data_IF_842125987950
#
_entry.id   IF_842125987950
#
_cell.length_a   1.000
_cell.length_b   1.000
_cell.length_c   1.000
_cell.angle_alpha   90.00
_cell.angle_beta   90.00
_cell.angle_gamma   90.00
#
_symmetry.space_group_name_H-M   'P 1'
#
loop_
_entity.id
_entity.type
_entity.pdbx_description
1 polymer ?
#
# COMPACT_ATOMS: atom_id res chain seq x y z
N UNK A 1 -7.64 -74.04 -3.24
CA UNK A 1 -6.78 -72.65 -3.13
C UNK A 1 -7.14 -72.57 -1.79
N UNK A 2 -5.88 -71.51 -1.55
CA UNK A 2 -5.29 -71.08 -0.48
C UNK A 2 -5.55 -69.28 -0.42
N UNK A 3 -6.31 -69.09 0.49
CA UNK A 3 -6.68 -67.78 0.98
C UNK A 3 -5.36 -67.14 2.14
N UNK A 4 -4.99 -65.85 1.24
CA UNK A 4 -3.53 -65.05 1.19
C UNK A 4 -4.76 -63.93 1.93
N UNK A 5 -4.49 -64.23 4.12
CA UNK A 5 -4.49 -63.06 4.22
C UNK A 5 -3.44 -61.83 4.33
N UNK A 6 -3.36 -60.53 3.80
CA UNK A 6 -3.00 -59.82 4.13
C UNK A 6 -2.85 -59.21 5.14
N UNK A 7 -1.70 -59.29 5.91
CA UNK A 7 -1.79 -58.40 7.23
C UNK A 7 -1.04 -57.22 6.43
N UNK A 8 -1.66 -55.69 7.15
CA UNK A 8 -1.56 -54.58 6.95
C UNK A 8 -0.78 -53.67 8.44
N UNK A 9 0.19 -53.81 8.08
CA UNK A 9 0.80 -53.26 9.34
C UNK A 9 0.99 -51.45 8.63
N UNK A 10 -0.06 -51.07 9.44
CA UNK A 10 0.22 -49.47 9.29
C UNK A 10 1.23 -48.82 10.05
N UNK A 11 2.36 -48.67 9.23
CA UNK A 11 3.58 -47.91 10.45
C UNK A 11 2.42 -46.44 10.68
N UNK A 12 2.39 -46.26 11.56
CA UNK A 12 2.27 -44.79 12.52
C UNK A 12 3.23 -44.11 12.11
N UNK A 13 2.68 -43.10 10.82
CA UNK A 13 3.43 -41.98 9.83
C UNK A 13 3.12 -40.91 11.34
N UNK A 14 4.17 -40.92 11.82
CA UNK A 14 3.97 -39.59 13.20
C UNK A 14 4.33 -38.17 12.69
N UNK A 15 3.19 -38.22 12.65
CA UNK A 15 2.36 -36.69 12.15
C UNK A 15 3.76 -35.33 12.91
N UNK A 16 4.42 -35.09 12.77
CA UNK A 16 5.35 -33.85 12.89
C UNK A 16 4.33 -32.28 13.04
N UNK A 17 4.23 -32.04 13.81
CA UNK A 17 3.27 -30.72 13.60
C UNK A 17 4.26 -29.75 13.08
N UNK A 18 3.78 -29.02 12.31
CA UNK A 18 4.94 -27.71 11.76
C UNK A 18 4.90 -26.71 12.92
N UNK A 19 6.04 -26.91 13.41
CA UNK A 19 6.85 -25.45 14.32
C UNK A 19 6.13 -24.06 13.15
N UNK A 20 5.24 -23.44 13.69
CA UNK A 20 4.71 -22.40 13.44
C UNK A 20 5.78 -21.46 13.68
N UNK A 21 6.47 -20.95 13.14
CA UNK A 21 7.64 -19.81 13.09
C UNK A 21 7.11 -19.17 14.03
N UNK A 22 7.24 -17.67 15.24
CA UNK A 22 6.81 -17.12 16.25
C UNK A 22 7.05 -15.82 14.82
N UNK A 23 5.98 -15.72 14.49
CA UNK A 23 6.04 -14.12 13.30
C UNK A 23 5.99 -13.19 14.81
N UNK A 24 7.16 -12.29 15.34
CA UNK A 24 7.46 -11.29 15.93
C UNK A 24 5.64 -10.66 16.02
N UNK A 25 5.08 -10.21 17.48
CA UNK A 25 3.81 -9.86 17.73
C UNK A 25 4.44 -9.03 17.38
N UNK A 26 4.99 -7.99 16.44
CA UNK A 26 4.61 -6.97 16.45
C UNK A 26 3.48 -5.98 17.34
N UNK A 27 3.93 -4.93 17.97
CA UNK A 27 3.20 -4.62 18.61
C UNK A 27 1.68 -3.34 18.18
N UNK A 28 0.98 -3.78 17.79
CA UNK A 28 0.22 -2.74 16.86
C UNK A 28 -0.18 -1.35 17.38
N UNK A 29 0.58 -0.44 16.52
CA UNK A 29 0.93 1.21 16.92
C UNK A 29 -1.12 1.78 16.48
N UNK A 30 -0.99 2.84 17.01
CA UNK A 30 -1.96 3.66 16.89
C UNK A 30 -1.90 4.34 15.48
N UNK A 31 -0.56 3.89 15.14
CA UNK A 31 -0.20 4.24 13.45
C UNK A 31 -0.64 3.16 12.17
N UNK A 32 -0.74 2.52 12.93
CA UNK A 32 -1.07 0.77 11.90
C UNK A 32 -2.60 0.95 11.91
N UNK A 33 -3.21 1.74 13.08
CA UNK A 33 -4.67 1.16 13.20
C UNK A 33 -5.23 2.35 11.91
N UNK A 34 -4.53 4.00 12.20
CA UNK A 34 -4.70 4.58 11.30
C UNK A 34 -4.48 4.46 9.95
N UNK A 35 -3.57 3.72 9.40
CA UNK A 35 -3.17 3.04 8.12
C UNK A 35 -4.19 2.14 7.77
N UNK A 36 -4.68 1.14 8.55
CA UNK A 36 -5.61 0.51 8.41
C UNK A 36 -6.96 1.38 7.96
N UNK A 37 -7.60 2.25 8.44
CA UNK A 37 -8.69 3.07 8.12
C UNK A 37 -8.09 3.52 7.04
N UNK A 38 -7.11 4.18 6.76
CA UNK A 38 -6.56 4.96 5.08
C UNK A 38 -6.61 3.64 4.14
N UNK A 39 -6.27 2.33 4.52
CA UNK A 39 -6.40 1.45 3.28
C UNK A 39 -7.61 1.12 2.70
N UNK A 40 -8.41 1.12 3.98
CA UNK A 40 -10.30 1.10 3.37
C UNK A 40 -10.84 1.79 3.13
N UNK A 41 -9.93 3.39 3.64
CA UNK A 41 -10.90 4.53 2.98
C UNK A 41 -10.32 5.61 1.88
N UNK A 42 -10.58 5.30 0.69
CA UNK A 42 -9.98 5.50 -0.64
C UNK A 42 -10.01 7.19 -0.65
N UNK A 43 -10.76 8.11 0.28
CA UNK A 43 -10.96 9.67 0.58
C UNK A 43 -9.43 9.71 1.43
N UNK A 44 -9.37 8.89 2.48
CA UNK A 44 -8.28 9.30 3.64
C UNK A 44 -6.94 8.82 3.04
N UNK A 45 -7.01 7.43 1.81
CA UNK A 45 -5.96 7.46 1.41
C UNK A 45 -5.20 8.36 0.21
N UNK A 46 -6.12 9.02 -0.66
CA UNK A 46 -5.85 10.08 -1.14
C UNK A 46 -5.70 11.05 -0.87
N UNK A 47 -6.29 11.67 0.39
CA UNK A 47 -5.50 12.36 1.37
C UNK A 47 -4.37 12.16 1.62
N UNK A 48 -3.91 11.48 2.33
CA UNK A 48 -2.63 10.97 2.72
C UNK A 48 -1.57 11.29 1.74
N UNK A 49 -1.86 10.60 0.37
CA UNK A 49 -0.79 10.31 -1.05
C UNK A 49 -0.53 11.69 -0.97
N UNK A 50 -1.49 12.76 -1.15
CA UNK A 50 -1.40 13.83 -2.03
C UNK A 50 -0.61 15.12 -0.90
N UNK A 51 -0.92 14.48 0.18
CA UNK A 51 -0.09 15.25 1.05
C UNK A 51 1.76 14.82 1.17
N UNK A 52 1.94 13.84 1.34
CA UNK A 52 2.80 12.80 1.05
C UNK A 52 3.69 13.64 -0.21
N UNK A 53 3.24 14.31 -1.32
CA UNK A 53 3.88 14.67 -2.06
C UNK A 53 3.97 16.32 -2.10
N UNK A 54 4.04 16.67 -0.37
CA UNK A 54 4.35 18.11 -0.18
C UNK A 54 3.42 18.89 0.00
N UNK A 55 3.23 20.10 1.18
CA UNK A 55 2.46 20.58 1.31
C UNK A 55 1.10 21.19 0.61
N UNK A 56 -0.36 21.12 0.98
CA UNK A 56 -1.25 20.95 -0.39
C UNK A 56 -2.31 22.33 0.64
N UNK A 57 -2.98 23.24 -0.32
CA UNK A 57 -4.41 24.04 0.39
C UNK A 57 -5.12 23.19 0.09
N UNK A 58 -6.28 23.95 0.97
CA UNK A 58 -7.70 22.80 1.09
C UNK A 58 -8.38 23.14 -0.80
N UNK A 59 -7.96 24.41 -1.34
CA UNK A 59 -8.65 23.86 -2.63
C UNK A 59 -8.49 23.24 -3.33
N UNK A 60 -6.49 22.92 -3.69
CA UNK A 60 -5.94 22.05 -4.38
C UNK A 60 -6.45 20.41 -4.38
N UNK A 61 -6.77 20.79 -2.80
CA UNK A 61 -7.18 19.13 -2.53
C UNK A 61 -8.73 18.46 -2.46
N UNK A 62 -9.37 20.36 -2.80
CA UNK A 62 -10.81 19.92 -2.85
C UNK A 62 -11.08 19.57 -4.79
N UNK A 63 -10.07 19.26 -5.55
CA UNK A 63 -10.02 18.95 -6.77
C UNK A 63 -10.27 17.75 -6.94
N UNK A 64 -10.01 17.12 -6.15
CA UNK A 64 -9.85 15.77 -6.23
C UNK A 64 -11.00 14.81 -5.33
N UNK A 65 -11.10 15.78 -4.28
CA UNK A 65 -12.06 15.50 -2.89
C UNK A 65 -12.94 16.32 -2.83
N UNK A 66 -14.65 15.93 -2.64
CA UNK A 66 -15.35 17.24 -2.66
C UNK A 66 -15.23 18.14 -1.38
N UNK A 67 -15.25 19.14 -1.38
CA UNK A 67 -14.48 20.39 -0.35
C UNK A 67 -14.83 20.07 0.93
N UNK A 68 -16.53 19.95 1.45
CA UNK A 68 -17.15 19.65 2.35
C UNK A 68 -16.13 18.51 3.09
N UNK A 69 -15.89 17.22 2.63
CA UNK A 69 -14.99 16.00 2.76
C UNK A 69 -13.84 16.00 2.89
N UNK A 70 -13.36 16.89 2.12
CA UNK A 70 -11.78 17.24 2.42
C UNK A 70 -11.43 18.14 3.67
N UNK A 71 -12.65 19.41 3.88
CA UNK A 71 -12.35 19.75 5.02
C UNK A 71 -12.82 18.70 6.14
N UNK A 72 -13.61 18.52 6.72
CA UNK A 72 -13.88 17.57 7.25
C UNK A 72 -13.16 15.99 7.95
N UNK A 73 -12.02 15.42 6.53
CA UNK A 73 -11.06 14.84 6.38
C UNK A 73 -9.62 15.47 7.21
N UNK A 74 -9.72 16.78 6.66
CA UNK A 74 -8.27 17.44 7.27
C UNK A 74 -8.50 17.88 8.68
N UNK A 75 -9.78 18.35 9.18
CA UNK A 75 -10.32 18.62 10.60
C UNK A 75 -9.82 17.30 11.26
N UNK A 76 -10.06 16.30 11.10
CA UNK A 76 -10.29 15.07 11.97
C UNK A 76 -8.63 14.76 11.90
N UNK A 77 -7.91 14.99 11.04
CA UNK A 77 -6.44 14.64 10.94
C UNK A 77 -5.12 15.73 11.56
N UNK A 78 -6.11 16.28 12.11
CA UNK A 78 -5.09 17.72 12.65
C UNK A 78 -5.65 17.31 14.37
N UNK A 79 -6.77 16.94 14.85
CA UNK A 79 -6.90 16.35 15.86
C UNK A 79 -6.51 15.41 16.20
N UNK A 80 -6.38 14.60 15.58
CA UNK A 80 -5.52 13.03 15.51
C UNK A 80 -4.12 13.26 15.45
N UNK A 81 -3.59 15.05 15.11
CA UNK A 81 -1.73 15.07 15.04
C UNK A 81 -1.36 14.54 13.77
N UNK A 82 -2.06 13.63 12.85
CA UNK A 82 -1.30 13.12 11.93
C UNK A 82 -1.09 14.42 10.51
N UNK A 83 -1.72 15.65 10.42
CA UNK A 83 -1.55 16.34 10.02
C UNK A 83 -1.33 18.22 10.76
N UNK A 84 -0.40 18.58 10.32
CA UNK A 84 -0.47 19.91 10.88
C UNK A 84 -1.05 21.30 9.80
N UNK A 85 -1.94 22.19 10.29
CA UNK A 85 -1.76 23.48 9.17
C UNK A 85 -1.01 24.20 9.38
N UNK A 86 -0.98 25.11 8.79
CA UNK A 86 -0.11 26.74 8.77
C UNK A 86 -0.48 27.73 7.62
N UNK A 87 0.04 29.17 7.98
CA UNK A 87 -0.50 30.24 7.28
C UNK A 87 0.34 30.10 6.34
N UNK A 88 0.04 30.26 4.77
CA UNK A 88 0.93 30.76 3.42
C UNK A 88 1.37 32.14 4.15
N UNK A 89 2.77 32.52 3.48
CA UNK A 89 3.30 33.90 3.37
C UNK A 89 3.06 35.09 2.79
N UNK A 90 1.68 34.82 2.65
CA UNK A 90 0.51 36.24 2.13
C UNK A 90 -0.35 36.20 3.01
N UNK A 91 -1.07 35.13 3.95
CA UNK A 91 -1.66 34.80 5.23
C UNK A 91 -2.97 34.52 4.49
N UNK A 92 -3.01 34.41 3.32
CA UNK A 92 -4.79 34.22 2.70
C UNK A 92 -4.85 32.90 2.33
N UNK A 93 -4.00 31.90 2.33
CA UNK A 93 -3.91 30.92 2.03
C UNK A 93 -3.51 29.48 3.61
N UNK A 94 -4.64 28.65 3.47
CA UNK A 94 -4.09 27.46 4.86
C UNK A 94 -3.28 26.39 3.70
N UNK A 95 -1.81 25.91 4.75
CA UNK A 95 -1.34 24.78 3.59
C UNK A 95 -1.85 23.67 4.91
N UNK A 96 -1.45 22.77 4.27
CA UNK A 96 -1.50 21.34 5.19
C UNK A 96 -0.35 20.58 4.72
N UNK A 97 0.34 20.07 6.23
CA UNK A 97 1.39 19.04 5.75
C UNK A 97 1.16 17.52 6.44
N UNK A 98 1.75 16.54 6.47
CA UNK A 98 2.12 15.55 7.41
C UNK A 98 2.56 16.11 8.48
N UNK A 99 2.40 15.43 9.73
CA UNK A 99 3.38 15.19 10.97
C UNK A 99 4.47 14.37 10.62
N UNK A 100 5.57 14.19 12.09
CA UNK A 100 6.19 13.35 11.61
C UNK A 100 5.05 12.07 12.60
N UNK A 101 3.91 12.06 12.83
CA UNK A 101 2.92 10.82 13.19
C UNK A 101 2.01 10.52 11.95
N UNK A 102 1.92 11.93 11.56
CA UNK A 102 1.38 11.72 9.55
C UNK A 102 2.54 10.34 9.04
N UNK A 103 3.63 11.16 8.94
CA UNK A 103 4.42 10.23 7.81
C UNK A 103 4.68 8.93 8.84
N UNK A 104 4.65 8.40 9.96
CA UNK A 104 4.98 6.78 10.40
C UNK A 104 3.51 6.51 9.49
N UNK A 105 2.18 6.74 9.95
CA UNK A 105 0.86 6.15 9.30
C UNK A 105 1.28 6.40 7.50
N UNK A 106 1.80 7.38 6.82
CA UNK A 106 2.10 7.02 5.58
C UNK A 106 2.97 5.22 5.47
N UNK A 107 4.45 5.69 6.19
CA UNK A 107 5.00 4.49 5.89
C UNK A 107 4.34 3.04 6.23
N UNK A 108 3.30 3.13 6.81
CA UNK A 108 2.88 1.97 6.86
C UNK A 108 2.07 1.68 6.40
N UNK A 109 0.84 2.12 5.31
CA UNK A 109 0.28 2.59 4.29
C UNK A 109 1.19 2.06 3.25
N UNK A 110 2.22 2.58 2.85
CA UNK A 110 3.44 2.40 1.66
C UNK A 110 3.95 0.80 1.86
N UNK A 111 4.09 0.82 3.01
CA UNK A 111 4.62 -0.88 3.58
C UNK A 111 3.71 -1.99 2.90
N UNK A 112 2.16 -1.78 2.87
CA UNK A 112 1.60 -2.73 2.89
C UNK A 112 1.37 -2.55 1.21
N UNK A 113 1.19 -1.39 0.96
CA UNK A 113 1.27 -1.43 -0.86
C UNK A 113 2.30 -1.73 -1.20
N UNK A 114 3.72 -1.82 -0.85
CA UNK A 114 4.43 -2.60 -1.93
C UNK A 114 4.47 -3.74 -1.70
N UNK A 115 4.33 -4.71 -0.32
CA UNK A 115 3.94 -5.88 -0.61
C UNK A 115 2.76 -6.88 -0.91
N UNK A 116 1.52 -5.85 -1.33
CA UNK A 116 0.76 -6.06 -2.08
C UNK A 116 0.93 -5.81 -3.66
N UNK A 117 1.48 -4.82 -4.16
CA UNK A 117 2.28 -4.65 -5.41
C UNK A 117 3.71 -5.69 -6.15
N UNK A 118 4.66 -6.19 -4.53
CA UNK A 118 5.02 -7.37 -5.11
C UNK A 118 4.44 -8.63 -5.25
N UNK A 119 3.53 -8.58 -4.39
CA UNK A 119 2.89 -10.12 -5.23
C UNK A 119 2.29 -10.07 -6.10
N UNK A 120 1.49 -8.78 -6.71
CA UNK A 120 0.79 -9.06 -8.06
C UNK A 120 2.16 -8.66 -9.06
N UNK A 121 3.50 -8.00 -9.21
CA UNK A 121 4.64 -8.93 -9.59
C UNK A 121 4.83 -9.77 -10.33
N UNK A 122 5.32 -10.67 -8.69
CA UNK A 122 5.53 -12.30 -8.62
C UNK A 122 4.16 -13.26 -9.28
N UNK A 123 2.92 -12.79 -8.94
CA UNK A 123 1.80 -13.54 -9.86
C UNK A 123 1.39 -13.24 -11.82
N UNK A 124 1.91 -12.15 -11.85
CA UNK A 124 1.40 -11.42 -13.09
C UNK A 124 2.54 -11.07 -14.13
N UNK A 125 3.63 -10.84 -13.73
CA UNK A 125 4.59 -9.81 -13.79
C UNK A 125 5.80 -10.95 -14.60
N UNK A 126 6.30 -10.48 -15.78
CA UNK A 126 7.65 -10.94 -16.43
C UNK A 126 8.75 -11.02 -15.79
N UNK A 127 9.04 -11.95 -15.25
CA UNK A 127 10.69 -11.93 -14.81
C UNK A 127 11.78 -11.66 -16.16
N UNK A 128 12.59 -10.58 -15.60
CA UNK A 128 13.93 -10.05 -16.40
C UNK A 128 15.06 -10.44 -15.33
N UNK A 129 16.23 -10.12 -15.70
CA UNK A 129 17.05 -10.14 -14.71
C UNK A 129 17.72 -9.52 -13.97
N UNK A 130 16.88 -8.07 -13.85
CA UNK A 130 17.06 -7.12 -12.85
C UNK A 130 15.60 -7.15 -11.88
N UNK A 131 14.68 -8.42 -11.94
CA UNK A 131 13.51 -8.37 -11.21
C UNK A 131 12.25 -8.93 -11.98
N UNK A 132 11.11 -8.34 -11.84
CA UNK A 132 9.92 -8.16 -12.38
C UNK A 132 9.43 -6.88 -13.09
N UNK A 133 8.90 -7.51 -14.26
CA UNK A 133 8.08 -6.08 -15.40
C UNK A 133 6.72 -6.53 -15.19
N UNK A 134 5.99 -5.26 -15.32
CA UNK A 134 4.51 -5.50 -15.25
C UNK A 134 4.39 -4.46 -16.25
N UNK A 135 3.14 -4.77 -17.40
CA UNK A 135 2.82 -3.60 -17.90
C UNK A 135 1.66 -2.85 -17.22
N UNK A 136 1.49 -1.39 -18.05
CA UNK A 136 0.71 -0.35 -17.13
C UNK A 136 -0.88 -0.79 -17.24
N UNK A 137 -1.24 -1.38 -17.81
CA UNK A 137 -2.77 -1.44 -18.22
C UNK A 137 -2.89 -2.73 -17.14
N UNK A 138 -1.97 -3.81 -16.64
CA UNK A 138 -2.48 -4.93 -15.85
C UNK A 138 -2.63 -3.74 -14.26
N UNK A 139 -1.17 -3.36 -13.73
CA UNK A 139 -0.78 -2.49 -12.52
C UNK A 139 -1.86 -1.26 -12.55
N UNK A 140 -2.31 -0.46 -13.19
CA UNK A 140 -3.58 0.34 -13.23
C UNK A 140 -4.81 -0.22 -13.22
N UNK A 141 -5.23 -1.31 -13.43
CA UNK A 141 -6.26 -2.39 -13.58
C UNK A 141 -6.72 -2.77 -11.95
N UNK A 142 -5.24 -3.45 -11.37
CA UNK A 142 -5.17 -4.11 -10.25
C UNK A 142 -4.90 -3.01 -8.79
N UNK A 143 -4.22 -1.74 -8.92
CA UNK A 143 -4.13 -0.91 -8.27
C UNK A 143 -5.19 0.50 -8.27
N UNK A 144 -5.78 0.59 -9.27
CA UNK A 144 -7.17 1.79 -9.44
C UNK A 144 -7.77 0.98 -9.26
N UNK A 145 -8.68 -0.55 -9.45
CA UNK A 145 -9.78 -0.90 -9.23
C UNK A 145 -10.12 -1.34 -7.84
N UNK A 146 -8.83 -2.19 -6.97
CA UNK A 146 -8.83 -2.65 -5.70
C UNK A 146 -8.80 -1.21 -4.47
N UNK A 147 -8.29 -0.10 -5.19
CA UNK A 147 -7.69 1.21 -4.00
C UNK A 147 -8.65 2.25 -4.46
N UNK A 148 -8.89 2.37 -5.23
CA UNK A 148 -9.45 3.31 -6.19
C UNK A 148 -9.16 4.60 -6.24
N UNK A 149 -7.52 4.68 -5.72
CA UNK A 149 -6.50 5.92 -6.21
C UNK A 149 -5.83 6.35 -7.61
N UNK A 150 -5.92 6.73 -8.21
CA UNK A 150 -5.14 7.31 -9.56
C UNK A 150 -3.42 6.40 -9.11
N UNK A 151 -3.22 5.56 -9.89
CA UNK A 151 -2.16 4.99 -9.90
C UNK A 151 -0.75 6.06 -9.74
N UNK A 152 -1.09 7.45 -10.75
CA UNK A 152 0.03 8.48 -10.61
C UNK A 152 0.27 8.88 -9.14
N UNK A 153 -0.68 9.23 -7.89
CA UNK A 153 -0.18 8.96 -6.64
C UNK A 153 0.45 8.29 -5.86
N UNK A 154 0.72 7.03 -6.37
CA UNK A 154 1.22 5.55 -5.53
C UNK A 154 2.18 5.01 -6.55
N UNK A 155 2.69 5.70 -7.42
CA UNK A 155 3.74 4.82 -8.81
C UNK A 155 5.14 5.70 -7.36
N UNK A 156 5.21 6.81 -7.47
CA UNK A 156 6.18 7.56 -6.52
C UNK A 156 6.46 6.86 -5.15
N UNK A 157 5.66 6.43 -4.60
CA UNK A 157 5.81 5.68 -2.87
C UNK A 157 6.28 3.97 -3.22
N UNK A 158 6.00 3.52 -4.44
CA UNK A 158 6.02 2.24 -4.25
C UNK A 158 7.51 1.63 -5.15
N UNK A 159 8.20 2.98 -5.23
CA UNK A 159 9.60 2.45 -5.51
C UNK A 159 9.68 1.73 -7.05
N UNK A 160 8.81 1.96 -7.88
CA UNK A 160 8.31 1.68 -9.41
C UNK A 160 9.41 2.47 -9.96
N UNK A 161 10.52 1.86 -10.93
CA UNK A 161 10.81 2.32 -12.29
C UNK A 161 10.20 2.32 -13.16
N UNK A 162 9.85 3.48 -14.03
CA UNK A 162 10.12 3.43 -15.69
C UNK A 162 10.83 2.59 -16.51
N UNK A 163 10.57 1.46 -17.34
CA UNK A 163 11.55 0.78 -18.22
C UNK A 163 10.97 0.67 -19.52
N UNK A 164 11.54 0.83 -20.54
CA UNK A 164 11.45 0.62 -21.79
C UNK A 164 11.73 -0.86 -22.62
N UNK A 165 10.77 -1.78 -22.59
CA UNK A 165 10.86 -3.22 -22.88
C UNK A 165 9.65 -3.07 -24.31
N UNK A 166 10.85 -3.74 -25.14
CA UNK A 166 10.54 -3.88 -26.86
C UNK A 166 9.88 -2.32 -27.70
N UNK A 167 9.82 -1.55 -26.90
CA UNK A 167 9.57 0.11 -27.67
C UNK A 167 8.19 0.46 -26.54
N UNK A 168 7.95 -0.70 -25.49
CA UNK A 168 6.74 -0.27 -24.66
C UNK A 168 7.21 0.30 -23.36
N UNK A 169 6.28 1.09 -22.89
CA UNK A 169 6.59 1.44 -20.89
C UNK A 169 5.57 0.34 -20.32
N UNK A 170 6.90 -0.01 -19.45
CA UNK A 170 6.18 -1.11 -17.97
C UNK A 170 7.03 -0.47 -17.04
N UNK A 171 6.29 -1.11 -16.31
CA UNK A 171 6.94 -1.12 -14.14
C UNK A 171 8.09 -1.45 -14.17
N UNK A 172 8.98 -1.62 -13.78
CA UNK A 172 10.25 -2.50 -13.07
C UNK A 172 9.85 -2.52 -11.85
N UNK A 173 10.12 -3.64 -11.00
CA UNK A 173 10.08 -3.53 -9.10
C UNK A 173 10.92 -4.71 -9.78
N UNK A 174 12.40 -3.81 -9.03
CA UNK A 174 13.53 -4.06 -8.81
C UNK A 174 13.65 -5.70 -7.64
N UNK A 175 14.11 -6.53 -8.01
CA UNK A 175 14.51 -7.67 -6.90
C UNK A 175 15.84 -6.97 -6.13
N UNK A 176 15.94 -6.48 -5.03
CA UNK A 176 17.41 -6.18 -4.56
C UNK A 176 17.39 -7.54 -3.34
#
# INVERSE_FOLDING_TARGET
MKEVERDWEMEEEEWEEPELEEEERELVTDADVLAAEALTNRRLLTLLLMLASGPKYASSIAEVIPHSTAHRLLRKLEELGVVASYKGVDGRRRYYKLTERGEAVLNNVTRVLRNYVAKLFRKYGKRVSSGYILEPGLLKKAVEEQLGVPLSLIVGFLGLSVYKYYGEEVYLLEER
#
